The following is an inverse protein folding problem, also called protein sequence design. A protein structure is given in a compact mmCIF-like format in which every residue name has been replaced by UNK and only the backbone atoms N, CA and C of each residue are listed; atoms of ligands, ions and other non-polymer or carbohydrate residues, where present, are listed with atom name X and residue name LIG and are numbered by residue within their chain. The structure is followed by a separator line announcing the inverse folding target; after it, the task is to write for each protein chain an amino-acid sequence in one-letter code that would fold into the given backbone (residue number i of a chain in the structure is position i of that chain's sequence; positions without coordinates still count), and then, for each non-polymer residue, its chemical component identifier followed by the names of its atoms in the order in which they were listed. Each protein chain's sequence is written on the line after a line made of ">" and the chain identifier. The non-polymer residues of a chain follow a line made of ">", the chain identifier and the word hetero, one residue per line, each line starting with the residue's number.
data_IF_549635238650
#
_entry.id   IF_549635238650
#
_cell.length_a   1.000
_cell.length_b   1.000
_cell.length_c   1.000
_cell.angle_alpha   90.00
_cell.angle_beta   90.00
_cell.angle_gamma   90.00
#
_symmetry.space_group_name_H-M   'P 1'
#
loop_
_entity.id
_entity.type
_entity.pdbx_description
1 polymer ?
#
# COMPACT_ATOMS: atom_id res chain seq x y z
N UNK A 1 17.59 -57.88 50.91
CA UNK A 1 16.61 -57.93 51.36
C UNK A 1 16.10 -57.06 49.85
N UNK A 2 15.50 -57.87 48.88
CA UNK A 2 14.54 -58.76 48.36
C UNK A 2 14.37 -57.52 47.69
N UNK A 3 14.18 -57.55 46.34
CA UNK A 3 13.51 -58.36 45.35
C UNK A 3 12.37 -57.75 44.40
N UNK A 4 12.34 -57.84 43.23
CA UNK A 4 11.64 -58.35 41.84
C UNK A 4 11.17 -57.64 41.23
N UNK A 5 11.60 -57.43 40.04
CA UNK A 5 11.30 -57.87 38.73
C UNK A 5 9.95 -57.73 38.20
N UNK A 6 10.26 -57.08 36.95
CA UNK A 6 9.20 -57.79 35.85
C UNK A 6 8.20 -56.81 35.45
N UNK A 7 7.88 -57.02 34.24
CA UNK A 7 7.68 -57.57 33.53
C UNK A 7 7.60 -56.50 31.96
N UNK A 8 8.00 -56.48 30.47
CA UNK A 8 8.56 -55.87 29.62
C UNK A 8 7.06 -56.61 28.69
N UNK A 9 6.57 -55.53 28.13
CA UNK A 9 5.19 -55.70 27.05
C UNK A 9 5.38 -55.27 25.69
N UNK A 10 5.59 -56.31 24.59
CA UNK A 10 6.04 -55.90 23.13
C UNK A 10 5.37 -55.77 23.14
N UNK A 11 5.69 -54.50 21.97
CA UNK A 11 4.60 -53.98 20.98
C UNK A 11 4.77 -54.45 19.73
N UNK A 12 3.51 -55.39 19.53
CA UNK A 12 3.11 -56.32 18.65
C UNK A 12 2.74 -54.79 17.33
N UNK A 13 4.00 -55.57 16.22
CA UNK A 13 3.95 -55.39 14.71
C UNK A 13 2.08 -54.92 14.65
N UNK A 14 2.53 -53.97 13.37
CA UNK A 14 1.86 -54.09 12.08
C UNK A 14 0.12 -54.41 11.58
N UNK A 15 -0.43 -53.64 10.53
CA UNK A 15 -1.93 -54.25 10.23
C UNK A 15 -2.94 -53.49 10.46
N UNK A 16 -3.15 -52.47 10.32
CA UNK A 16 -4.38 -52.16 9.79
C UNK A 16 -4.37 -51.04 8.71
N UNK A 17 -4.03 -51.15 7.99
CA UNK A 17 -4.59 -50.58 6.48
C UNK A 17 -5.49 -50.67 6.07
N UNK A 18 -6.75 -49.94 6.31
CA UNK A 18 -8.03 -50.09 6.22
C UNK A 18 -8.31 -49.33 5.19
N UNK A 19 -8.75 -49.85 3.96
CA UNK A 19 -8.93 -49.70 3.09
C UNK A 19 -10.09 -48.65 2.90
N UNK A 20 -9.43 -47.58 2.14
CA UNK A 20 -10.57 -46.29 1.85
C UNK A 20 -11.46 -47.03 0.46
N UNK A 21 -12.34 -47.75 0.48
CA UNK A 21 -13.19 -47.62 -0.73
C UNK A 21 -14.06 -46.41 -0.98
N UNK A 22 -13.90 -45.95 -1.96
CA UNK A 22 -14.62 -44.64 -2.78
C UNK A 22 -15.91 -44.88 -3.02
N UNK A 23 -17.13 -44.02 -2.27
CA UNK A 23 -18.35 -44.31 -2.54
C UNK A 23 -19.21 -44.20 -3.88
N UNK A 24 -20.28 -45.47 -4.00
CA UNK A 24 -20.60 -45.61 -5.13
C UNK A 24 -21.84 -44.74 -5.87
N UNK A 25 -21.44 -43.60 -4.93
CA UNK A 25 -22.33 -42.03 -5.28
C UNK A 25 -21.74 -41.65 -6.29
N UNK A 26 -21.04 -41.38 -6.92
CA UNK A 26 -20.25 -40.80 -8.06
C UNK A 26 -20.40 -41.34 -9.39
N UNK A 27 -21.13 -41.91 -9.98
CA UNK A 27 -21.40 -42.57 -10.94
C UNK A 27 -23.02 -41.79 -11.73
N UNK A 28 -23.53 -41.18 -11.52
CA UNK A 28 -24.14 -40.21 -12.04
C UNK A 28 -24.38 -38.87 -12.03
N UNK A 29 -22.83 -38.23 -12.69
CA UNK A 29 -22.91 -37.17 -12.85
C UNK A 29 -23.17 -36.91 -14.80
N UNK A 30 -23.62 -37.09 -15.55
CA UNK A 30 -23.62 -37.29 -16.78
C UNK A 30 -23.34 -36.04 -17.21
N UNK A 31 -22.13 -36.51 -18.33
CA UNK A 31 -21.13 -35.65 -19.15
C UNK A 31 -22.33 -34.31 -19.76
N UNK A 32 -22.28 -33.49 -19.35
CA UNK A 32 -22.32 -32.00 -19.84
C UNK A 32 -21.37 -31.22 -19.48
N UNK A 33 -19.97 -31.48 -19.64
CA UNK A 33 -19.07 -30.25 -18.99
C UNK A 33 -18.92 -29.26 -20.24
N UNK A 34 -19.87 -28.65 -20.38
CA UNK A 34 -19.57 -26.85 -20.88
C UNK A 34 -18.28 -26.35 -20.12
N UNK A 35 -17.42 -26.56 -20.30
CA UNK A 35 -16.48 -25.91 -19.57
C UNK A 35 -16.82 -24.50 -19.03
N UNK A 36 -17.01 -24.10 -17.85
CA UNK A 36 -17.27 -23.44 -17.57
C UNK A 36 -15.90 -21.42 -17.64
N UNK A 37 -16.36 -21.15 -18.60
CA UNK A 37 -15.76 -20.34 -18.67
C UNK A 37 -15.42 -18.86 -17.97
N UNK A 38 -13.94 -19.60 -17.14
CA UNK A 38 -13.91 -18.97 -16.23
C UNK A 38 -13.55 -17.57 -16.44
N UNK A 39 -14.38 -16.76 -15.07
CA UNK A 39 -14.04 -15.27 -15.39
C UNK A 39 -12.48 -14.61 -16.08
N UNK A 40 -12.61 -13.43 -17.21
CA UNK A 40 -11.00 -13.23 -17.10
C UNK A 40 -11.28 -11.99 -16.96
N UNK A 41 -10.20 -11.34 -16.07
CA UNK A 41 -10.24 -9.95 -15.74
C UNK A 41 -8.76 -9.12 -16.86
N UNK A 42 -9.14 -8.20 -17.21
CA UNK A 42 -8.41 -6.81 -17.60
C UNK A 42 -7.18 -6.66 -16.18
N UNK A 43 -6.11 -7.26 -16.51
CA UNK A 43 -4.55 -7.04 -14.91
C UNK A 43 -4.05 -5.99 -15.75
N UNK A 44 -3.56 -5.07 -15.29
CA UNK A 44 -2.29 -4.13 -15.15
C UNK A 44 -1.43 -4.04 -13.52
N UNK A 45 -0.36 -4.10 -13.42
CA UNK A 45 0.45 -3.89 -12.27
C UNK A 45 1.32 -2.68 -12.70
N UNK A 46 1.00 -1.41 -12.02
CA UNK A 46 1.36 -0.27 -12.46
C UNK A 46 2.14 -0.24 -11.16
N UNK A 47 3.39 0.78 -11.26
CA UNK A 47 3.99 1.51 -10.29
C UNK A 47 3.53 2.67 -10.16
N UNK A 48 3.00 3.31 -9.10
CA UNK A 48 2.42 4.67 -9.20
C UNK A 48 4.01 5.79 -8.18
N UNK A 49 4.08 6.76 -8.52
CA UNK A 49 5.18 7.38 -7.98
C UNK A 49 6.39 7.13 -8.68
N UNK A 50 6.74 6.54 -9.41
CA UNK A 50 7.96 5.85 -10.51
C UNK A 50 8.11 6.74 -12.07
N UNK A 51 9.38 7.29 -11.51
CA UNK A 51 9.95 7.58 -12.97
C UNK A 51 10.28 6.68 -14.10
N UNK A 52 10.78 5.76 -13.18
CA UNK A 52 11.29 4.46 -13.67
C UNK A 52 10.58 3.03 -13.28
N UNK A 53 10.18 2.36 -14.79
CA UNK A 53 10.03 0.85 -14.15
C UNK A 53 10.88 0.21 -12.98
N UNK A 54 9.79 -0.26 -11.85
CA UNK A 54 10.30 -0.72 -10.79
C UNK A 54 10.81 -0.27 -10.14
N UNK A 55 10.55 0.97 -9.76
CA UNK A 55 9.95 1.80 -8.66
C UNK A 55 8.58 2.34 -8.42
N UNK A 56 8.85 3.24 -7.06
CA UNK A 56 7.58 3.65 -6.42
C UNK A 56 6.91 2.45 -5.71
N UNK A 57 5.55 2.51 -5.83
CA UNK A 57 4.74 1.74 -5.12
C UNK A 57 3.69 1.03 -6.55
N UNK A 58 3.75 -0.43 -6.44
CA UNK A 58 3.05 -1.29 -7.13
C UNK A 58 1.81 -1.36 -6.58
N UNK A 59 0.91 -1.27 -7.78
CA UNK A 59 -0.57 -1.51 -7.31
C UNK A 59 -1.39 -2.20 -8.79
N UNK A 60 -1.90 -3.47 -8.41
CA UNK A 60 -2.84 -4.41 -9.03
C UNK A 60 -3.84 -3.24 -9.77
N UNK A 61 -4.74 -3.14 -10.93
CA UNK A 61 -5.37 -2.60 -11.50
C UNK A 61 -6.37 -3.65 -12.30
N UNK A 62 -7.61 -3.34 -12.13
CA UNK A 62 -8.71 -4.20 -12.72
C UNK A 62 -9.67 -3.18 -13.07
N UNK A 63 -9.97 -3.45 -14.51
CA UNK A 63 -11.35 -2.88 -14.85
C UNK A 63 -12.46 -3.97 -15.01
N UNK A 64 -13.27 -3.72 -14.48
CA UNK A 64 -14.27 -4.57 -14.47
C UNK A 64 -15.53 -3.87 -15.18
N UNK A 65 -16.82 -4.62 -15.56
CA UNK A 65 -17.60 -4.12 -15.81
C UNK A 65 -18.97 -3.97 -15.12
N UNK A 66 -18.95 -4.54 -13.86
CA UNK A 66 -19.18 -4.36 -12.62
C UNK A 66 -18.58 -5.13 -11.60
N UNK A 67 -18.42 -4.27 -10.09
CA UNK A 67 -17.77 -5.30 -9.31
C UNK A 67 -18.33 -6.42 -8.71
N UNK A 68 -17.42 -7.73 -8.76
CA UNK A 68 -17.76 -8.81 -8.70
C UNK A 68 -17.81 -8.83 -6.91
N UNK A 69 -18.65 -9.70 -6.26
CA UNK A 69 -18.71 -9.96 -4.85
C UNK A 69 -17.01 -9.34 -3.61
N UNK A 70 -17.21 -8.83 -3.09
CA UNK A 70 -16.15 -8.25 -2.23
C UNK A 70 -15.40 -9.83 -1.66
N UNK A 71 -15.57 -10.91 -1.52
CA UNK A 71 -15.05 -11.88 -0.86
C UNK A 71 -14.30 -12.19 -2.32
N UNK A 72 -14.77 -12.27 -3.57
CA UNK A 72 -13.58 -12.79 -4.59
C UNK A 72 -12.70 -11.26 -5.04
N UNK A 73 -13.11 -10.28 -5.13
CA UNK A 73 -12.03 -9.08 -4.98
C UNK A 73 -10.85 -9.09 -3.96
N UNK A 74 -11.46 -9.84 -2.70
CA UNK A 74 -10.57 -9.97 -1.64
C UNK A 74 -9.19 -11.24 -2.09
N UNK A 75 -9.79 -11.71 -2.36
CA UNK A 75 -9.41 -13.34 -2.86
C UNK A 75 -8.12 -13.14 -3.75
N UNK A 76 -8.87 -12.29 -4.77
CA UNK A 76 -7.90 -11.79 -6.05
C UNK A 76 -7.01 -10.95 -5.36
N UNK A 77 -6.98 -10.23 -4.48
CA UNK A 77 -6.13 -8.87 -4.00
C UNK A 77 -5.10 -9.99 -3.25
N UNK A 78 -5.29 -11.26 -2.50
CA UNK A 78 -4.60 -11.97 -1.84
C UNK A 78 -3.90 -12.86 -2.48
N UNK A 79 -4.40 -13.22 -3.55
CA UNK A 79 -3.58 -13.68 -4.65
C UNK A 79 -2.61 -12.71 -5.19
N UNK A 80 -2.77 -11.97 -5.97
CA UNK A 80 -1.64 -11.28 -6.54
C UNK A 80 -0.34 -10.76 -5.37
N UNK A 81 -0.68 -10.65 -4.52
CA UNK A 81 0.43 -10.24 -3.24
C UNK A 81 1.04 -8.99 -3.11
N UNK A 82 0.32 -7.80 -3.74
CA UNK A 82 0.92 -6.52 -4.13
C UNK A 82 0.36 -5.46 -3.57
N UNK A 83 1.12 -5.14 -2.79
CA UNK A 83 0.22 -3.49 -1.87
C UNK A 83 -1.20 -3.65 -1.81
N UNK A 84 -1.77 -3.31 -2.98
CA UNK A 84 -3.04 -3.05 -3.16
C UNK A 84 -3.19 -3.27 -4.76
N UNK A 85 -4.88 -4.00 -4.51
CA UNK A 85 -5.50 -4.11 -5.90
C UNK A 85 -6.41 -3.24 -5.96
N UNK A 86 -6.75 -2.73 -7.17
CA UNK A 86 -7.87 -1.36 -7.61
C UNK A 86 -8.54 -2.36 -8.44
N UNK A 87 -10.11 -2.10 -8.02
CA UNK A 87 -11.32 -2.33 -8.79
C UNK A 87 -11.77 -1.05 -9.47
N UNK A 88 -12.17 -0.82 -10.55
CA UNK A 88 -12.51 0.02 -11.35
C UNK A 88 -13.85 -0.02 -12.03
N UNK A 89 -15.00 0.74 -12.11
CA UNK A 89 -16.21 0.35 -13.23
C UNK A 89 -16.21 1.67 -13.89
N UNK A 90 -16.70 1.35 -15.16
CA UNK A 90 -16.89 3.01 -15.51
C UNK A 90 -18.40 3.35 -15.79
N UNK A 91 -18.23 4.41 -14.95
CA UNK A 91 -19.62 5.32 -15.15
C UNK A 91 -19.52 6.38 -16.20
N UNK A 92 -19.20 6.22 -17.36
CA UNK A 92 -18.69 7.42 -18.55
C UNK A 92 -18.38 8.52 -18.21
N UNK A 93 -18.58 9.70 -18.79
CA UNK A 93 -17.91 11.07 -18.73
C UNK A 93 -16.59 11.76 -17.78
N UNK A 94 -15.91 10.21 -18.01
CA UNK A 94 -14.41 10.29 -17.04
C UNK A 94 -14.70 10.23 -15.30
N UNK A 95 -15.54 9.48 -15.54
CA UNK A 95 -16.10 9.30 -14.28
C UNK A 95 -15.89 8.05 -13.67
N UNK A 96 -15.57 7.47 -12.56
CA UNK A 96 -15.24 5.61 -12.29
C UNK A 96 -15.63 5.54 -10.78
N UNK A 97 -16.11 4.16 -10.63
CA UNK A 97 -16.55 4.09 -9.11
C UNK A 97 -15.04 3.28 -8.83
N UNK A 98 -14.39 3.25 -7.80
CA UNK A 98 -13.12 2.28 -7.49
C UNK A 98 -13.16 2.19 -5.83
N UNK A 99 -12.58 0.85 -5.98
CA UNK A 99 -12.78 0.10 -4.68
C UNK A 99 -11.10 -0.59 -4.43
N UNK A 100 -10.03 -0.57 -3.47
CA UNK A 100 -8.69 -0.99 -3.16
C UNK A 100 -8.92 -1.82 -2.04
N UNK A 101 -8.25 -2.95 -2.56
CA UNK A 101 -8.16 -4.36 -1.50
C UNK A 101 -7.00 -4.61 -1.33
N UNK A 102 -5.77 -4.66 -0.33
CA UNK A 102 -4.94 -4.87 0.27
C UNK A 102 -4.89 -6.45 0.22
N UNK A 103 -3.77 -7.65 0.59
CA UNK A 103 -3.91 -8.71 0.77
C UNK A 103 -5.09 -9.42 1.66
N UNK A 104 -5.30 -8.52 2.77
CA UNK A 104 -5.97 -8.70 4.35
C UNK A 104 -7.16 -8.01 4.23
N UNK A 105 -7.68 -6.82 3.65
CA UNK A 105 -8.81 -6.29 3.74
C UNK A 105 -8.93 -5.04 2.65
N UNK A 106 -10.29 -4.87 2.65
CA UNK A 106 -10.63 -3.58 1.95
C UNK A 106 -10.38 -2.26 2.80
N UNK A 107 -9.43 -1.22 1.86
CA UNK A 107 -8.98 0.18 2.57
C UNK A 107 -9.90 0.85 1.95
N UNK A 108 -10.40 2.28 2.80
CA UNK A 108 -11.30 3.57 2.31
C UNK A 108 -10.14 4.11 1.49
N UNK A 109 -9.36 4.40 1.38
CA UNK A 109 -8.35 5.38 0.40
C UNK A 109 -6.91 4.90 0.57
N UNK A 110 -6.72 4.77 -0.91
CA UNK A 110 -4.99 4.73 -1.12
C UNK A 110 -5.00 5.38 -2.13
N UNK A 111 -3.69 6.49 -2.39
CA UNK A 111 -3.36 7.56 -3.00
C UNK A 111 -2.40 6.80 -4.29
N UNK A 112 -1.66 5.90 -3.81
CA UNK A 112 -0.74 5.61 -4.93
C UNK A 112 -1.17 4.64 -5.99
N UNK A 113 -2.81 3.53 -5.52
CA UNK A 113 -3.37 2.97 -6.34
C UNK A 113 -4.28 3.66 -7.21
N UNK A 114 -5.39 4.85 -6.62
CA UNK A 114 -5.26 5.91 -7.49
C UNK A 114 -4.82 6.32 -8.25
N UNK A 115 -3.50 6.82 -7.96
CA UNK A 115 -2.59 7.20 -9.05
C UNK A 115 -2.60 6.23 -10.17
N UNK A 116 -2.38 4.71 -9.95
CA UNK A 116 -1.86 4.10 -11.11
C UNK A 116 -3.31 3.36 -12.03
N UNK A 117 -4.45 3.66 -11.28
CA UNK A 117 -5.70 3.37 -11.68
C UNK A 117 -5.86 4.51 -12.49
N UNK A 118 -5.39 5.73 -12.34
CA UNK A 118 -5.42 6.85 -13.33
C UNK A 118 -4.61 6.44 -14.29
N UNK A 119 -3.20 6.18 -14.34
CA UNK A 119 -3.00 5.95 -15.27
C UNK A 119 -3.26 4.66 -16.15
N UNK A 120 -3.74 3.66 -15.54
CA UNK A 120 -4.67 2.96 -16.16
C UNK A 120 -5.36 3.60 -17.29
N UNK A 121 -6.18 3.95 -16.80
CA UNK A 121 -7.41 4.38 -17.93
C UNK A 121 -6.98 5.62 -18.77
N UNK A 122 -5.91 6.52 -18.51
CA UNK A 122 -5.38 7.61 -19.66
C UNK A 122 -4.51 6.53 -20.45
N UNK A 123 -4.03 5.61 -19.78
CA UNK A 123 -2.98 4.55 -21.07
C UNK A 123 -3.66 3.33 -21.73
N UNK A 124 -4.43 2.95 -21.07
CA UNK A 124 -5.00 1.89 -21.47
C UNK A 124 -6.61 1.78 -22.05
N UNK A 125 -7.36 2.29 -21.07
CA UNK A 125 -8.57 2.30 -21.59
C UNK A 125 -9.01 3.62 -22.21
N UNK A 126 -8.18 4.12 -23.24
CA UNK A 126 -8.51 5.60 -23.67
C UNK A 126 -8.92 6.24 -23.72
N UNK A 127 -9.66 7.05 -22.02
CA UNK A 127 -9.77 8.30 -22.22
C UNK A 127 -8.67 9.34 -21.97
N UNK A 128 -9.13 10.29 -22.49
CA UNK A 128 -8.36 11.51 -23.27
C UNK A 128 -8.75 12.86 -22.44
N UNK A 129 -9.50 12.76 -21.85
CA UNK A 129 -10.26 14.07 -21.04
C UNK A 129 -9.05 14.42 -20.15
N UNK A 130 -8.97 15.68 -19.49
CA UNK A 130 -8.20 16.57 -18.44
C UNK A 130 -8.56 15.74 -17.53
N UNK A 131 -9.38 15.16 -16.69
CA UNK A 131 -9.97 14.84 -15.48
C UNK A 131 -10.53 13.65 -15.12
N UNK A 132 -10.05 12.87 -14.41
CA UNK A 132 -10.78 11.71 -13.43
C UNK A 132 -11.33 11.85 -12.32
N UNK A 133 -12.41 11.67 -12.63
CA UNK A 133 -13.49 11.39 -11.56
C UNK A 133 -12.97 10.05 -10.66
N UNK A 134 -13.33 9.59 -9.23
CA UNK A 134 -13.67 8.34 -8.78
C UNK A 134 -14.03 8.90 -7.73
N UNK A 135 -15.28 7.89 -7.57
CA UNK A 135 -16.48 7.73 -6.60
C UNK A 135 -15.57 6.62 -5.61
N UNK A 136 -15.48 7.06 -4.30
CA UNK A 136 -15.26 6.13 -3.53
C UNK A 136 -15.77 6.42 -1.93
N UNK A 137 -15.54 4.73 -1.15
CA UNK A 137 -16.11 5.20 0.27
C UNK A 137 -15.90 6.30 1.12
N UNK A 138 -14.16 6.54 0.90
CA UNK A 138 -13.73 7.93 1.08
C UNK A 138 -14.62 9.77 0.61
N UNK A 139 -15.58 9.51 -0.57
CA UNK A 139 -16.14 10.48 -1.17
C UNK A 139 -15.06 10.19 -2.60
N UNK A 140 -15.91 11.37 -3.18
CA UNK A 140 -15.16 11.86 -4.73
C UNK A 140 -13.43 12.10 -4.37
N UNK A 141 -12.42 11.26 -5.26
CA UNK A 141 -11.36 11.95 -5.35
C UNK A 141 -11.16 12.05 -6.65
N UNK A 142 -10.76 12.97 -7.28
CA UNK A 142 -9.92 13.45 -8.67
C UNK A 142 -8.22 13.89 -8.94
N UNK A 143 -8.31 12.86 -10.19
CA UNK A 143 -6.81 12.85 -10.56
C UNK A 143 -6.89 13.87 -11.97
N UNK A 144 -5.62 14.55 -12.24
CA UNK A 144 -5.97 15.59 -13.34
C UNK A 144 -4.60 15.16 -13.79
N UNK A 145 -4.38 15.03 -15.30
CA UNK A 145 -3.39 14.86 -16.51
C UNK A 145 -2.54 16.14 -16.70
N UNK A 146 -1.53 16.65 -16.39
CA UNK A 146 -0.75 17.94 -16.50
C UNK A 146 -0.16 17.19 -17.94
N UNK A 147 0.62 18.72 -18.50
CA UNK A 147 0.61 18.57 -19.73
C UNK A 147 2.24 17.66 -20.38
N UNK A 148 2.77 17.56 -18.81
CA UNK A 148 3.86 17.00 -18.94
C UNK A 148 4.15 15.60 -18.76
N UNK A 149 2.59 15.36 -19.04
CA UNK A 149 2.34 13.81 -18.46
C UNK A 149 2.54 13.03 -17.18
N UNK A 150 2.54 13.58 -16.11
CA UNK A 150 2.22 13.86 -14.57
C UNK A 150 1.07 13.95 -14.31
N UNK A 151 0.89 13.19 -13.20
CA UNK A 151 -0.69 12.70 -12.40
C UNK A 151 -0.49 13.64 -11.11
N UNK A 152 -1.89 14.74 -11.34
CA UNK A 152 -1.83 15.45 -9.95
C UNK A 152 -3.15 14.64 -9.35
N UNK A 153 -3.07 14.30 -7.97
CA UNK A 153 -4.03 14.41 -6.95
C UNK A 153 -4.47 14.97 -6.04
N UNK A 154 -5.37 15.91 -5.54
CA UNK A 154 -6.38 16.56 -4.51
C UNK A 154 -6.35 15.74 -3.53
N UNK A 155 -5.45 16.39 -1.78
CA UNK A 155 -5.76 15.99 -0.45
C UNK A 155 -5.80 17.23 0.35
N UNK A 156 -6.36 16.95 1.25
CA UNK A 156 -6.86 17.91 2.52
C UNK A 156 -5.05 17.85 3.14
N UNK A 157 -4.70 18.54 3.28
CA UNK A 157 -3.22 19.43 4.04
C UNK A 157 -3.43 18.85 5.43
N UNK A 158 -2.68 18.12 6.21
CA UNK A 158 -2.51 17.78 7.38
C UNK A 158 -1.66 18.07 8.03
N UNK A 159 -1.75 19.68 8.54
CA UNK A 159 -0.16 20.30 8.96
C UNK A 159 0.05 19.31 10.72
N UNK A 160 1.33 19.04 10.74
CA UNK A 160 1.19 18.44 11.96
C UNK A 160 1.69 19.24 13.44
N UNK A 161 1.55 18.93 14.06
CA UNK A 161 2.02 19.88 15.74
C UNK A 161 2.99 18.92 16.23
N UNK A 162 4.08 19.96 16.98
CA UNK A 162 4.76 18.90 17.84
C UNK A 162 4.72 18.67 18.86
N UNK A 163 5.38 17.76 19.30
CA UNK A 163 4.99 17.23 20.37
C UNK A 163 6.11 16.43 20.78
N UNK A 164 6.31 15.98 22.34
CA UNK A 164 7.44 15.34 23.29
C UNK A 164 7.87 14.47 22.46
N UNK A 165 9.11 13.89 22.83
CA UNK A 165 9.76 12.92 22.44
C UNK A 165 8.99 11.70 23.06
N UNK A 166 8.10 10.58 22.56
CA UNK A 166 7.74 9.40 22.93
C UNK A 166 8.65 8.44 23.63
N UNK A 167 7.96 8.07 24.98
CA UNK A 167 9.68 7.40 25.67
C UNK A 167 9.24 5.60 24.90
N UNK A 168 11.11 5.47 24.96
CA UNK A 168 11.43 4.14 23.92
C UNK A 168 11.38 4.67 22.59
N UNK A 169 10.63 5.45 21.92
CA UNK A 169 10.80 5.63 20.27
C UNK A 169 12.49 5.88 20.31
N UNK A 170 13.42 6.18 20.56
CA UNK A 170 15.06 6.15 20.24
C UNK A 170 15.36 5.01 20.35
N UNK A 171 15.10 3.53 21.15
CA UNK A 171 15.79 2.81 21.24
C UNK A 171 14.70 2.34 20.45
N UNK A 172 13.69 2.47 20.10
CA UNK A 172 12.47 1.57 18.66
C UNK A 172 13.23 1.92 17.50
N UNK A 173 13.75 3.26 17.00
CA UNK A 173 14.50 3.90 16.03
C UNK A 173 15.90 3.41 16.13
N UNK A 174 16.53 2.82 17.18
CA UNK A 174 18.17 2.61 17.31
C UNK A 174 18.79 3.95 16.68
N UNK A 175 18.24 5.04 16.84
CA UNK A 175 18.50 6.67 16.29
C UNK A 175 18.24 7.86 16.98
N UNK A 176 18.29 8.93 17.24
CA UNK A 176 18.16 10.26 17.90
C UNK A 176 17.27 10.99 17.20
N UNK A 177 15.99 11.36 17.04
CA UNK A 177 15.40 11.99 16.38
C UNK A 177 15.82 13.33 16.46
N UNK A 178 15.80 14.70 15.67
CA UNK A 178 15.72 15.65 16.07
C UNK A 178 14.49 17.04 16.59
N UNK A 179 13.33 16.51 16.22
CA UNK A 179 12.02 16.49 16.51
C UNK A 179 11.08 15.58 16.41
N UNK A 180 10.25 15.59 16.68
CA UNK A 180 8.86 14.78 16.64
C UNK A 180 7.61 15.63 16.39
N UNK A 181 6.63 15.76 15.31
CA UNK A 181 5.63 15.78 15.48
C UNK A 181 4.27 14.91 15.16
N UNK A 182 2.90 15.40 15.58
CA UNK A 182 2.08 14.03 15.40
C UNK A 182 1.04 15.00 14.27
N UNK A 183 0.06 14.29 13.76
CA UNK A 183 -0.86 14.59 13.18
C UNK A 183 -1.71 13.47 12.82
N UNK A 184 -2.41 12.79 11.85
CA UNK A 184 -2.66 11.40 11.61
C UNK A 184 -1.60 10.40 12.26
N UNK A 185 -0.29 10.54 11.65
CA UNK A 185 0.99 9.43 11.85
C UNK A 185 1.55 10.45 12.89
N UNK A 186 2.56 9.89 13.58
CA UNK A 186 3.37 10.45 14.33
C UNK A 186 5.05 10.43 13.37
N UNK A 187 5.25 11.58 13.55
CA UNK A 187 6.26 11.84 12.26
C UNK A 187 8.25 12.31 12.88
N UNK A 188 9.11 11.41 13.19
CA UNK A 188 10.56 11.49 13.22
C UNK A 188 11.04 12.26 12.49
N UNK A 189 11.20 13.50 12.79
CA UNK A 189 12.18 14.41 11.89
C UNK A 189 14.10 14.31 12.09
N UNK A 190 14.58 13.91 11.35
CA UNK A 190 16.01 13.54 11.31
C UNK A 190 16.76 14.88 10.73
N UNK A 191 18.11 15.23 11.19
CA UNK A 191 19.34 15.88 10.05
C UNK A 191 19.31 15.71 8.45
N UNK A 192 19.61 14.12 8.57
CA UNK A 192 20.00 14.14 7.07
C UNK A 192 19.17 13.00 6.85
N UNK A 193 19.28 12.71 5.26
CA UNK A 193 19.04 11.43 4.56
C UNK A 193 19.28 10.29 4.53
N UNK A 194 21.02 10.13 5.17
CA UNK A 194 21.57 9.33 5.40
C UNK A 194 21.02 8.51 6.78
N UNK A 195 20.35 9.16 7.62
CA UNK A 195 20.05 8.89 9.25
C UNK A 195 18.66 8.20 8.57
N UNK A 196 18.04 8.74 7.80
CA UNK A 196 16.78 8.04 7.15
C UNK A 196 16.83 6.89 6.90
N UNK A 197 17.69 6.80 5.61
CA UNK A 197 17.89 5.42 5.23
C UNK A 197 18.98 4.59 5.86
N UNK A 198 19.46 4.86 7.09
CA UNK A 198 20.26 3.56 7.56
C UNK A 198 19.41 3.38 8.89
N UNK A 199 17.91 3.44 8.69
CA UNK A 199 16.87 3.24 10.01
C UNK A 199 16.73 1.85 10.13
N UNK A 200 16.55 0.93 11.08
CA UNK A 200 16.24 -0.29 11.10
C UNK A 200 15.49 -0.53 12.59
N UNK A 201 14.29 -0.06 12.42
CA UNK A 201 13.13 0.12 13.83
C UNK A 201 12.85 -1.16 14.32
N UNK A 202 12.81 -1.72 15.24
CA UNK A 202 11.76 -2.02 15.88
C UNK A 202 10.35 -2.14 15.66
N UNK A 203 9.57 -3.03 14.89
CA UNK A 203 8.59 -2.37 14.04
C UNK A 203 7.46 -2.48 15.35
N UNK A 204 7.73 -3.98 16.13
CA UNK A 204 6.58 -4.08 17.06
C UNK A 204 6.48 -2.91 17.79
N UNK A 205 7.94 -2.29 19.14
CA UNK A 205 7.77 -1.09 19.23
C UNK A 205 7.48 0.33 18.94
N UNK A 206 7.61 0.29 17.76
CA UNK A 206 7.01 1.18 16.53
C UNK A 206 5.39 1.46 16.32
N UNK A 207 4.94 0.00 16.28
CA UNK A 207 3.63 0.17 16.55
C UNK A 207 2.77 0.95 17.41
N UNK A 208 3.26 0.12 18.58
CA UNK A 208 2.78 0.47 20.05
C UNK A 208 2.82 1.60 20.41
N UNK A 209 4.28 2.02 20.23
CA UNK A 209 4.26 3.54 20.27
C UNK A 209 3.72 5.10 19.67
N UNK A 210 4.20 4.76 18.36
CA UNK A 210 3.35 5.30 17.34
C UNK A 210 1.55 5.63 17.47
N UNK A 211 0.94 4.07 18.28
CA UNK A 211 -0.27 4.07 17.81
C UNK A 211 -0.98 5.07 19.43
N UNK A 212 -0.32 4.88 20.50
CA UNK A 212 -0.04 5.26 21.99
C UNK A 212 0.17 6.71 21.60
N UNK A 213 0.35 7.27 20.84
CA UNK A 213 0.96 8.75 20.87
C UNK A 213 -0.26 9.90 20.16
N UNK A 214 -0.57 8.54 18.92
CA UNK A 214 -1.79 9.60 18.07
C UNK A 214 -2.94 9.12 18.27
N UNK A 215 -3.32 7.69 18.70
CA UNK A 215 -4.55 7.35 18.91
C UNK A 215 -5.14 6.86 17.22
N UNK A 216 -4.13 6.54 16.61
CA UNK A 216 -4.32 6.22 15.13
C UNK A 216 -3.64 4.60 15.01
N UNK A 217 -3.55 4.06 13.80
CA UNK A 217 -2.31 3.24 13.98
C UNK A 217 -1.28 3.50 14.01
N UNK A 218 -0.58 2.69 14.64
CA UNK A 218 0.94 2.79 14.65
C UNK A 218 1.73 2.77 13.72
N UNK A 219 1.87 3.71 12.51
CA UNK A 219 2.77 3.70 11.43
C UNK A 219 3.58 5.04 12.11
N UNK A 220 4.86 5.20 11.38
CA UNK A 220 5.90 5.82 11.54
C UNK A 220 6.11 6.41 10.46
N UNK A 221 6.20 8.06 10.37
CA UNK A 221 6.84 8.79 8.83
C UNK A 221 8.05 8.97 9.88
N UNK A 222 9.39 8.83 9.03
CA UNK A 222 10.79 9.33 9.58
C UNK A 222 11.27 10.23 8.02
N UNK A 223 11.60 11.51 8.33
CA UNK A 223 11.87 12.36 7.35
C UNK A 223 13.19 13.62 7.65
N UNK A 224 13.69 13.74 6.53
CA UNK A 224 15.14 14.57 6.80
C UNK A 224 14.83 15.29 5.51
N UNK A 225 15.16 16.85 5.73
CA UNK A 225 15.88 17.88 4.73
C UNK A 225 16.50 16.91 3.72
N UNK A 226 15.87 17.37 2.23
CA UNK A 226 16.80 16.40 0.99
C UNK A 226 17.73 16.70 0.40
N UNK A 227 18.55 17.66 0.76
CA UNK A 227 19.44 18.99 -0.47
C UNK A 227 20.52 18.11 -1.00
N UNK A 228 21.08 17.49 0.02
CA UNK A 228 22.31 16.78 -0.25
C UNK A 228 22.32 15.75 -1.37
N UNK A 229 20.98 15.04 -1.90
CA UNK A 229 20.36 14.40 -2.44
C UNK A 229 19.94 14.94 -3.89
N UNK A 230 19.62 16.02 -3.98
CA UNK A 230 18.85 16.72 -4.99
C UNK A 230 17.32 16.89 -4.90
N UNK A 231 17.07 16.24 -3.48
CA UNK A 231 15.38 16.88 -3.27
C UNK A 231 15.31 18.04 -2.18
N UNK A 232 13.87 18.02 -1.63
CA UNK A 232 14.00 18.92 -0.51
C UNK A 232 13.45 17.46 0.58
N UNK A 233 12.68 16.74 0.57
CA UNK A 233 12.53 15.86 1.51
C UNK A 233 12.72 14.92 0.98
N UNK A 234 13.83 13.70 1.87
CA UNK A 234 13.56 12.42 1.59
C UNK A 234 13.11 11.92 3.26
N UNK A 235 12.23 10.97 2.99
CA UNK A 235 11.33 9.56 4.14
C UNK A 235 11.50 8.72 4.00
N UNK A 236 10.74 7.75 5.28
CA UNK A 236 10.49 6.68 5.08
C UNK A 236 9.15 6.46 5.78
N UNK A 237 8.30 5.26 5.73
CA UNK A 237 6.96 5.33 6.09
C UNK A 237 7.02 4.04 6.50
N UNK A 238 7.27 3.65 7.82
CA UNK A 238 7.36 2.03 8.73
C UNK A 238 5.45 2.26 8.78
N UNK A 239 4.88 0.80 8.61
CA UNK A 239 3.71 0.69 8.66
C UNK A 239 3.24 -0.33 9.40
N UNK A 240 3.86 -1.01 10.21
CA UNK A 240 3.20 -2.11 11.26
C UNK A 240 1.99 -2.03 11.80
N UNK A 241 1.37 -1.03 11.77
CA UNK A 241 0.36 -1.09 11.99
C UNK A 241 -1.15 -0.99 11.31
N UNK A 242 -0.32 -1.35 9.90
CA UNK A 242 -1.23 -1.66 8.51
C UNK A 242 -0.74 -3.08 7.77
N UNK A 243 -0.31 -3.90 9.43
CA UNK A 243 0.36 -5.23 8.68
C UNK A 243 1.05 -5.02 7.66
N UNK A 244 2.48 -4.33 7.71
CA UNK A 244 3.31 -4.47 6.61
C UNK A 244 4.21 -3.80 7.20
N UNK A 245 5.92 -4.16 6.88
CA UNK A 245 7.07 -3.63 8.03
C UNK A 245 7.29 -2.00 7.46
N UNK A 246 7.32 -1.56 5.78
CA UNK A 246 7.27 -0.54 5.16
C UNK A 246 6.27 -0.47 3.96
N UNK A 247 5.81 0.90 3.48
CA UNK A 247 5.31 0.85 2.37
C UNK A 247 6.30 1.90 1.68
N UNK A 248 6.30 1.72 0.02
CA UNK A 248 7.10 2.38 -0.87
C UNK A 248 6.43 3.42 -1.04
N UNK A 249 5.32 3.58 -1.02
CA UNK A 249 4.79 5.14 -2.00
C UNK A 249 3.42 5.59 -1.11
N UNK A 250 3.97 6.37 -0.10
CA UNK A 250 2.67 6.74 0.80
C UNK A 250 2.02 8.40 0.65
N UNK A 251 1.67 8.49 -0.05
CA UNK A 251 0.50 9.89 -0.41
C UNK A 251 0.14 10.40 0.79
N UNK A 252 -0.62 9.85 1.85
CA UNK A 252 -1.06 10.24 3.27
C UNK A 252 0.06 10.79 3.92
N UNK A 253 1.26 9.66 3.53
CA UNK A 253 2.66 10.56 4.94
C UNK A 253 2.44 12.22 4.03
N UNK A 254 2.44 12.60 2.77
CA UNK A 254 2.74 13.50 2.02
C UNK A 254 1.88 14.56 2.65
N UNK A 255 0.59 14.32 3.00
CA UNK A 255 -0.55 15.21 3.65
C UNK A 255 0.29 15.72 4.70
N UNK A 256 0.99 15.12 5.89
CA UNK A 256 1.69 15.90 6.74
C UNK A 256 3.09 16.12 6.68
N UNK A 257 3.99 15.80 5.54
CA UNK A 257 5.26 15.79 5.27
C UNK A 257 5.18 17.29 4.64
N UNK A 258 4.47 17.46 3.35
CA UNK A 258 4.09 18.57 2.51
C UNK A 258 3.98 20.05 4.07
N UNK A 259 2.91 20.43 4.45
CA UNK A 259 2.61 21.27 5.46
C UNK A 259 3.84 21.94 6.21
N UNK A 260 4.74 20.54 6.78
CA UNK A 260 5.54 20.67 7.74
C UNK A 260 7.33 21.24 6.90
N UNK A 261 7.17 20.77 5.57
CA UNK A 261 8.58 20.92 5.48
C UNK A 261 8.33 22.58 4.55
N UNK A 262 7.39 22.50 3.52
CA UNK A 262 6.90 23.42 3.14
C UNK A 262 6.94 24.89 3.78
N UNK A 263 6.55 25.00 4.60
CA UNK A 263 6.77 26.18 6.07
C UNK A 263 8.36 26.73 6.45
N UNK A 264 9.07 25.19 7.11
CA UNK A 264 10.52 25.01 7.18
C UNK A 264 11.41 25.60 6.17
N UNK A 265 11.28 25.37 4.92
CA UNK A 265 11.54 25.58 3.69
C UNK A 265 11.46 26.53 3.00
N UNK A 266 10.13 27.11 3.32
CA UNK A 266 9.78 28.96 2.61
C UNK A 266 9.81 27.99 1.13
N UNK A 267 8.98 27.30 0.86
CA UNK A 267 8.43 26.48 -0.43
C UNK A 267 7.43 26.45 -0.34
N UNK A 268 6.42 26.49 -1.67
CA UNK A 268 5.03 25.83 -1.74
C UNK A 268 5.25 24.67 -2.54
N UNK A 269 5.93 24.44 -3.16
CA UNK A 269 6.48 23.41 -3.92
C UNK A 269 7.81 22.03 -3.74
N UNK A 270 7.71 21.05 -3.11
CA UNK A 270 8.41 20.33 -2.48
C UNK A 270 8.62 18.67 -3.52
N UNK A 271 10.04 18.37 -4.02
CA UNK A 271 10.65 17.45 -4.58
C UNK A 271 10.71 16.56 -3.48
N UNK A 272 10.13 15.46 -3.21
CA UNK A 272 9.96 14.42 -2.30
C UNK A 272 10.69 13.23 -2.54
N UNK A 273 11.50 12.69 -2.07
CA UNK A 273 11.63 10.94 -2.15
C UNK A 273 11.73 10.14 -1.28
N UNK A 274 10.20 9.10 -0.88
CA UNK A 274 10.79 8.06 -0.48
C UNK A 274 11.35 7.03 -0.66
N UNK A 275 11.98 6.82 0.18
CA UNK A 275 13.06 6.08 0.58
C UNK A 275 13.06 4.14 0.77
N UNK A 276 12.12 4.11 0.18
CA UNK A 276 11.72 2.48 0.30
C UNK A 276 13.05 1.64 -0.30
N UNK A 277 13.75 0.72 0.78
CA UNK A 277 15.20 -0.15 -0.40
C UNK A 277 14.50 -0.23 -1.36
N UNK A 278 15.58 -0.27 -2.22
CA UNK A 278 15.62 -1.02 -3.32
C UNK A 278 14.61 -0.51 -4.80
N UNK A 279 13.40 0.37 -4.01
CA UNK A 279 13.11 0.99 -4.91
C UNK A 279 12.37 2.32 -5.20
N UNK A 280 12.22 3.07 -3.84
CA UNK A 280 12.09 4.71 -3.83
C UNK A 280 10.98 4.82 -4.53
N UNK A 281 10.82 6.00 -4.41
CA UNK A 281 9.26 6.54 -5.17
C UNK A 281 9.16 8.16 -5.06
N UNK A 282 9.47 8.98 -6.08
CA UNK A 282 9.32 10.17 -6.63
C UNK A 282 8.18 11.13 -6.56
N UNK A 283 7.75 11.86 -5.96
CA UNK A 283 6.47 12.38 -5.14
C UNK A 283 6.82 13.96 -5.28
N UNK A 284 6.37 14.93 -6.06
CA UNK A 284 6.21 16.41 -5.78
C UNK A 284 5.01 16.90 -5.30
N UNK A 285 5.36 17.19 -4.15
CA UNK A 285 4.06 17.96 -3.21
C UNK A 285 3.66 19.24 -3.62
N UNK A 286 2.62 19.56 -3.26
CA UNK A 286 2.39 21.68 -3.63
C UNK A 286 1.56 21.80 -2.44
N UNK A 287 1.56 23.22 -1.67
CA UNK A 287 0.40 23.27 -1.44
C UNK A 287 -0.51 24.74 -1.90
N UNK A 288 -1.33 24.52 -1.79
CA UNK A 288 -2.35 25.50 -2.43
C UNK A 288 -3.61 25.66 -1.11
N UNK A 289 -3.20 26.33 -0.39
CA UNK A 289 -4.05 26.89 0.78
C UNK A 289 -3.78 25.79 1.85
N UNK A 290 -5.59 25.02 2.37
CA UNK A 290 -5.54 24.01 3.10
C UNK A 290 -5.15 22.57 1.98
N UNK A 291 -4.87 22.68 1.20
CA UNK A 291 -4.81 21.56 -0.35
C UNK A 291 -3.28 20.99 -0.17
N UNK A 292 -3.04 20.03 -0.27
CA UNK A 292 -1.79 19.86 -0.84
C UNK A 292 -2.22 18.85 -2.18
N UNK A 293 -1.62 18.82 -3.34
CA UNK A 293 -1.32 18.51 -4.80
C UNK A 293 -0.20 17.66 -4.49
N UNK A 294 -0.76 16.18 -4.64
CA UNK A 294 0.22 14.89 -5.30
C UNK A 294 0.47 14.84 -6.14
N UNK A 295 2.06 14.95 -6.73
CA UNK A 295 2.26 15.03 -8.25
C UNK A 295 3.36 13.76 -8.45
N UNK A 296 2.93 12.97 -9.26
CA UNK A 296 4.08 11.77 -9.87
C UNK A 296 3.68 11.17 -11.36
N UNK A 297 4.40 10.66 -11.61
CA UNK A 297 4.61 9.64 -12.69
C UNK A 297 3.75 8.28 -12.54
N UNK A 298 3.28 7.34 -12.82
CA UNK A 298 3.59 6.01 -13.24
C UNK A 298 3.74 5.48 -14.33
N UNK A 299 3.76 3.89 -13.78
CA UNK A 299 4.19 2.91 -15.05
C UNK A 299 3.88 1.59 -15.06
N UNK A 300 3.29 0.76 -16.04
CA UNK A 300 2.77 -0.07 -16.38
C UNK A 300 4.19 -0.94 -16.25
N UNK A 301 4.27 -2.15 -16.00
CA UNK A 301 4.63 -3.19 -15.57
C UNK A 301 4.73 -4.77 -16.16
N UNK A 302 3.19 -4.71 -15.92
CA UNK A 302 3.02 -5.60 -16.36
C UNK A 302 1.19 -5.80 -17.24
N UNK A 303 1.02 -6.04 -18.34
CA UNK A 303 -0.19 -6.05 -18.78
C UNK A 303 -0.34 -7.72 -19.26
N UNK A 304 -1.94 -8.02 -19.04
CA UNK A 304 -2.50 -8.82 -19.12
C UNK A 304 -3.95 -9.91 -18.55
N UNK A 305 -3.66 -11.03 -18.44
CA UNK A 305 -5.66 -10.99 -18.11
C UNK A 305 -5.36 -11.79 -16.87
N UNK A 306 -6.24 -11.72 -15.91
CA UNK A 306 -6.27 -12.94 -14.33
C UNK A 306 -7.38 -13.52 -14.24
N UNK A 307 -7.46 -14.98 -14.59
CA UNK A 307 -8.88 -15.84 -14.45
C UNK A 307 -8.70 -16.09 -13.01
N UNK A 308 -9.79 -16.44 -12.98
CA UNK A 308 -10.45 -16.91 -11.40
C UNK A 308 -11.28 -17.96 -11.35
#
# INVERSE_FOLDING_TARGET
>A
MSGERSDGEKISSAAELNSFQPDKAARQIGASSREAVMPEFKFFQIDAFAERPMTGGPAGVMPVDAFPDAAVMQAIAAENNIAETAFLVAKGKGMWDLRWFTPLLEVPLCGHATLASAHAIYSHLGYDGPEIGFDTASGRLTVKRLGDGRLEMDFPAQPPREVPMPDGLVEALGAQPAAIVAGPYLMAIFRTPAEVRALKPDLAQVNRISGGATGGRGNLVCAAPGASEGYDVVSRFFAPGSGIPEDPATGSAHCIIAPYFSEKLGKAELKCFQAYPGRGADIVTRMQGDRVRLIGRARTVIEGVFRT
#
